data_IF_549699317561
#
_entry.id   IF_549699317561
#
_cell.length_a   1.000
_cell.length_b   1.000
_cell.length_c   1.000
_cell.angle_alpha   90.00
_cell.angle_beta   90.00
_cell.angle_gamma   90.00
#
_symmetry.space_group_name_H-M   'P 1'
#
loop_
_entity.id
_entity.type
_entity.pdbx_description
1 polymer ?
#
# COMPACT_ATOMS: atom_id res chain seq x y z
N UNK A 1 16.63 16.65 2.29
CA UNK A 1 15.84 15.56 1.25
C UNK A 1 16.88 14.34 1.44
N UNK A 2 16.10 13.28 0.96
CA UNK A 2 16.72 12.23 0.92
C UNK A 2 17.16 11.60 -0.02
N UNK A 3 17.99 11.11 0.15
CA UNK A 3 18.66 10.06 -0.95
C UNK A 3 18.46 8.57 -1.28
N UNK A 4 18.62 8.00 -2.70
CA UNK A 4 18.32 6.54 -3.05
C UNK A 4 19.11 6.47 -4.18
N UNK A 5 19.80 5.94 -3.98
CA UNK A 5 20.95 5.22 -5.34
C UNK A 5 21.83 6.44 -6.13
N UNK A 6 22.31 7.63 -4.86
CA UNK A 6 23.01 8.99 -5.44
C UNK A 6 22.03 9.85 -5.65
N UNK A 7 20.63 9.68 -5.82
CA UNK A 7 20.10 10.65 -6.57
C UNK A 7 19.34 11.40 -5.18
N UNK A 8 19.34 12.52 -5.33
CA UNK A 8 18.61 13.07 -4.19
C UNK A 8 17.13 13.51 -4.71
N UNK A 9 15.92 13.32 -3.38
CA UNK A 9 14.65 13.72 -3.79
C UNK A 9 14.31 14.45 -2.83
N UNK A 10 12.60 14.95 -3.08
CA UNK A 10 12.11 15.94 -2.34
C UNK A 10 11.36 15.14 -0.89
N UNK A 11 11.10 14.01 -1.44
CA UNK A 11 10.24 12.88 -0.53
C UNK A 11 10.08 11.54 -0.75
N UNK A 12 10.06 10.66 0.27
CA UNK A 12 9.71 9.64 -0.54
C UNK A 12 8.33 8.79 0.19
N UNK A 13 7.54 8.61 -0.93
CA UNK A 13 6.18 8.03 -0.56
C UNK A 13 5.99 6.85 -0.82
N UNK A 14 5.64 6.23 0.23
CA UNK A 14 5.78 4.45 0.87
C UNK A 14 4.45 4.54 0.54
N UNK A 15 3.79 3.57 -0.44
CA UNK A 15 3.00 2.10 0.33
C UNK A 15 3.08 0.86 1.48
N UNK A 16 2.40 0.90 1.76
CA UNK A 16 2.48 0.04 3.24
C UNK A 16 2.58 -1.22 3.32
N UNK A 17 1.98 -2.19 2.63
CA UNK A 17 1.22 -3.12 2.72
C UNK A 17 1.97 -3.98 1.25
N UNK A 18 3.25 -4.93 1.40
CA UNK A 18 4.34 -5.22 0.74
C UNK A 18 5.73 -4.42 0.66
N UNK A 19 5.37 -3.38 0.85
CA UNK A 19 6.22 -1.98 1.10
C UNK A 19 6.98 -2.09 2.12
N UNK A 20 6.52 -1.37 3.30
CA UNK A 20 6.89 -1.20 4.46
C UNK A 20 7.08 -2.40 5.48
N UNK A 21 5.95 -3.05 5.01
CA UNK A 21 5.61 -4.27 5.77
C UNK A 21 4.98 -5.89 5.43
N UNK A 22 5.29 -6.65 6.03
CA UNK A 22 4.47 -7.66 4.89
C UNK A 22 3.20 -8.65 5.61
N UNK A 23 1.95 -8.20 5.02
CA UNK A 23 0.74 -8.47 5.46
C UNK A 23 0.19 -9.72 4.32
N UNK A 24 0.86 -9.73 3.89
CA UNK A 24 0.38 -10.93 2.69
C UNK A 24 -0.80 -12.05 3.37
N UNK A 25 0.20 -13.23 4.07
CA UNK A 25 -0.63 -13.94 4.64
C UNK A 25 -1.99 -13.48 5.29
N UNK A 26 -2.11 -12.70 6.44
CA UNK A 26 -2.76 -12.14 7.04
C UNK A 26 -3.85 -11.71 5.84
N UNK A 27 -3.54 -10.95 5.07
CA UNK A 27 -4.83 -10.48 4.04
C UNK A 27 -5.47 -12.00 3.07
N UNK A 28 -4.46 -12.60 3.00
CA UNK A 28 -4.74 -13.83 2.00
C UNK A 28 -5.67 -14.68 3.10
N UNK A 29 -5.61 -14.73 4.09
CA UNK A 29 -6.60 -15.76 5.26
C UNK A 29 -7.96 -15.15 5.60
N UNK A 30 -7.90 -13.95 5.37
CA UNK A 30 -9.22 -13.17 5.05
C UNK A 30 -9.68 -13.19 3.92
N UNK A 31 -9.32 -13.02 2.84
CA UNK A 31 -9.79 -12.91 1.45
C UNK A 31 -10.33 -14.48 1.12
N UNK A 32 -9.65 -15.17 1.74
CA UNK A 32 -10.08 -16.80 1.84
C UNK A 32 -11.63 -16.91 2.39
N UNK A 33 -11.73 -16.65 3.20
CA UNK A 33 -12.15 -16.71 4.44
C UNK A 33 -13.64 -16.10 3.82
N UNK A 34 -13.48 -14.63 3.18
CA UNK A 34 -14.37 -14.40 2.03
C UNK A 34 -15.13 -14.80 1.25
N UNK A 35 -14.25 -15.69 0.35
CA UNK A 35 -14.06 -16.61 -1.29
C UNK A 35 -14.87 -17.84 -0.06
N UNK A 36 -14.67 -18.19 0.48
CA UNK A 36 -15.71 -19.33 0.83
C UNK A 36 -17.02 -19.53 1.43
N UNK A 37 -17.31 -18.05 1.85
CA UNK A 37 -18.68 -18.12 2.19
C UNK A 37 -19.49 -17.77 1.26
N UNK A 38 -18.99 -17.10 0.15
CA UNK A 38 -19.41 -16.51 -1.07
C UNK A 38 -19.50 -17.59 -2.24
N UNK A 39 -18.49 -18.68 -2.43
CA UNK A 39 -18.05 -19.70 -3.41
C UNK A 39 -17.31 -19.04 -4.49
N UNK A 40 -16.28 -18.16 -4.05
CA UNK A 40 -16.08 -17.26 -5.09
C UNK A 40 -14.41 -17.98 -5.14
N UNK A 41 -14.26 -18.35 -6.30
CA UNK A 41 -12.50 -19.01 -6.50
C UNK A 41 -11.50 -17.91 -5.67
N UNK A 42 -11.00 -18.31 -4.53
CA UNK A 42 -9.56 -17.34 -4.05
C UNK A 42 -8.87 -17.40 -4.42
N UNK A 43 -8.16 -17.97 -5.46
CA UNK A 43 -6.92 -17.92 -6.02
C UNK A 43 -7.00 -16.85 -7.43
N UNK A 44 -8.09 -16.33 -7.81
CA UNK A 44 -8.57 -15.73 -8.95
C UNK A 44 -8.65 -14.07 -8.25
N UNK A 45 -9.17 -14.38 -7.28
CA UNK A 45 -9.29 -12.93 -6.41
C UNK A 45 -7.70 -12.51 -5.47
N UNK A 46 -7.20 -13.27 -4.97
CA UNK A 46 -6.02 -13.29 -4.58
C UNK A 46 -4.79 -12.96 -5.74
N UNK A 47 -5.07 -12.87 -6.65
CA UNK A 47 -3.93 -12.47 -8.03
C UNK A 47 -4.23 -11.33 -8.58
N UNK A 48 -5.44 -10.62 -7.39
CA UNK A 48 -5.61 -9.00 -7.79
C UNK A 48 -5.53 -8.22 -7.33
N UNK A 49 -5.95 -8.36 -5.54
CA UNK A 49 -6.45 -7.63 -4.27
C UNK A 49 -5.46 -6.99 -3.78
N UNK A 50 -3.95 -7.43 -3.74
CA UNK A 50 -2.65 -6.46 -3.65
C UNK A 50 -2.94 -5.38 -4.09
N UNK A 51 -3.19 -4.10 -3.64
CA UNK A 51 -2.41 -2.72 -3.55
C UNK A 51 -4.06 -2.33 -3.64
N UNK A 52 -5.09 -3.04 -4.29
CA UNK A 52 -6.31 -2.02 -4.20
C UNK A 52 -7.04 -2.05 -2.77
N UNK A 53 -8.09 -0.98 -2.96
CA UNK A 53 -9.03 -0.91 -1.79
C UNK A 53 -10.08 -2.56 -1.65
N UNK A 54 -9.96 -2.82 -0.35
CA UNK A 54 -10.68 -3.79 -0.07
C UNK A 54 -12.44 -3.49 -0.99
N UNK A 55 -12.78 -2.89 -0.66
CA UNK A 55 -14.07 -2.16 -1.12
C UNK A 55 -14.30 -2.91 -2.69
N UNK A 56 -12.98 -1.59 -3.06
CA UNK A 56 -13.21 -1.86 -4.91
C UNK A 56 -12.83 -3.25 -5.41
N UNK A 57 -12.20 -4.45 -4.76
CA UNK A 57 -11.96 -5.80 -4.51
C UNK A 57 -13.12 -6.76 -4.52
N UNK A 58 -14.19 -6.25 -3.11
CA UNK A 58 -15.27 -6.76 -3.17
C UNK A 58 -16.30 -6.40 -4.27
N UNK A 59 -16.41 -5.32 -4.78
CA UNK A 59 -17.33 -4.61 -5.99
C UNK A 59 -16.98 -5.27 -7.21
N UNK A 60 -15.87 -5.61 -7.35
CA UNK A 60 -14.97 -6.87 -8.62
C UNK A 60 -15.72 -8.14 -8.73
N UNK A 61 -15.46 -8.71 -7.32
CA UNK A 61 -16.34 -10.02 -7.38
C UNK A 61 -17.67 -10.22 -7.13
N UNK A 62 -18.42 -9.35 -7.01
CA UNK A 62 -19.47 -9.70 -6.07
C UNK A 62 -20.31 -9.98 -7.09
N UNK A 63 -21.54 -11.10 -6.02
CA UNK A 63 -22.51 -11.94 -7.23
C UNK A 63 -23.71 -11.25 -6.85
N UNK A 64 -24.70 -11.47 -7.76
CA UNK A 64 -25.96 -11.23 -7.95
C UNK A 64 -26.64 -10.48 -6.52
N UNK A 65 -27.15 -9.44 -6.19
CA UNK A 65 -27.70 -9.42 -4.97
C UNK A 65 -26.96 -9.37 -3.61
N UNK A 66 -25.63 -9.41 -3.72
CA UNK A 66 -25.08 -9.08 -2.86
C UNK A 66 -25.00 -7.48 -2.45
N UNK A 67 -24.83 -7.38 -0.88
CA UNK A 67 -24.22 -6.01 -0.19
C UNK A 67 -22.70 -5.58 -0.54
N UNK A 68 -22.46 -4.98 -1.28
CA UNK A 68 -21.26 -4.68 -0.53
C UNK A 68 -21.07 -3.80 0.53
N UNK A 69 -21.28 -2.97 0.85
CA UNK A 69 -21.11 -2.13 1.95
C UNK A 69 -21.49 -2.70 3.38
N UNK A 70 -21.91 -3.83 3.48
CA UNK A 70 -21.96 -5.01 4.15
C UNK A 70 -21.02 -6.16 4.37
N UNK A 71 -20.46 -6.35 3.37
CA UNK A 71 -19.36 -7.07 2.97
C UNK A 71 -18.02 -6.48 3.06
N UNK A 72 -17.87 -5.02 2.77
CA UNK A 72 -16.85 -4.32 3.00
C UNK A 72 -16.68 -4.31 3.89
N UNK A 73 -17.70 -4.21 5.44
CA UNK A 73 -17.86 -3.87 6.47
C UNK A 73 -16.91 -5.09 7.25
N UNK A 74 -17.73 -6.16 6.82
CA UNK A 74 -17.59 -7.62 7.23
C UNK A 74 -16.00 -7.81 7.22
N UNK A 75 -15.27 -7.65 5.21
CA UNK A 75 -14.14 -7.60 5.46
C UNK A 75 -12.90 -6.96 6.45
N UNK A 76 -12.76 -5.64 6.31
CA UNK A 76 -12.69 -4.64 7.77
C UNK A 76 -12.65 -4.91 8.84
N UNK A 77 -13.62 -5.56 9.50
CA UNK A 77 -13.90 -6.05 10.44
C UNK A 77 -13.02 -7.63 11.03
N UNK A 78 -12.93 -8.08 9.72
CA UNK A 78 -12.11 -9.56 9.81
C UNK A 78 -10.84 -9.14 9.08
N UNK A 79 -9.89 -8.15 9.05
CA UNK A 79 -8.43 -8.00 8.74
C UNK A 79 -8.42 -6.81 9.87
N UNK A 80 -8.69 -6.66 10.60
CA UNK A 80 -8.87 -5.86 12.31
C UNK A 80 -8.46 -7.04 13.39
N UNK A 81 -9.17 -7.91 13.02
CA UNK A 81 -8.79 -9.11 13.91
C UNK A 81 -8.12 -10.25 13.76
N UNK A 82 -7.46 -10.00 12.81
CA UNK A 82 -6.20 -10.64 11.84
C UNK A 82 -4.90 -10.34 11.45
N UNK A 83 -4.44 -9.90 12.67
CA UNK A 83 -2.94 -9.01 12.16
C UNK A 83 -1.58 -10.34 12.46
N UNK A 84 -1.36 -11.59 12.43
CA UNK A 84 -0.93 -12.90 12.61
C UNK A 84 0.38 -13.13 12.02
N UNK A 85 1.43 -12.65 11.86
CA UNK A 85 2.13 -12.93 10.98
C UNK A 85 2.36 -11.94 9.84
N UNK A 86 2.42 -10.43 10.38
CA UNK A 86 2.53 -8.90 10.17
C UNK A 86 3.79 -8.71 10.76
N UNK A 87 4.57 -8.94 9.81
CA UNK A 87 6.32 -8.29 9.63
C UNK A 87 6.64 -7.35 8.90
N UNK A 88 8.19 -6.46 9.53
CA UNK A 88 8.06 -5.43 8.95
C UNK A 88 9.24 -6.05 8.20
N UNK A 89 9.25 -5.17 6.31
CA UNK A 89 10.16 -5.81 5.66
C UNK A 89 11.92 -5.32 6.20
N UNK A 90 12.42 -6.18 5.87
CA UNK A 90 13.70 -6.10 6.20
C UNK A 90 14.77 -4.74 5.91
N UNK A 91 16.02 -4.47 7.21
CA UNK A 91 15.91 -2.67 6.97
C UNK A 91 14.69 -1.90 6.98
N UNK A 92 13.29 -1.65 7.05
CA UNK A 92 12.61 -0.50 7.33
C UNK A 92 13.07 0.39 8.32
N UNK A 93 13.30 -0.30 9.61
CA UNK A 93 13.65 0.80 10.63
C UNK A 93 14.59 1.44 10.66
N UNK A 94 15.32 1.13 10.09
CA UNK A 94 16.79 2.39 9.30
C UNK A 94 16.31 2.97 9.02
N UNK A 95 16.16 2.30 7.76
CA UNK A 95 15.34 3.42 6.58
C UNK A 95 14.67 5.00 7.47
N UNK A 96 13.67 4.61 7.94
CA UNK A 96 12.31 5.44 8.69
C UNK A 96 13.35 6.32 10.04
N UNK A 97 14.29 5.41 10.48
CA UNK A 97 14.84 6.50 11.64
C UNK A 97 15.80 7.28 10.99
N UNK A 98 16.01 7.76 9.70
CA UNK A 98 16.85 8.24 8.94
C UNK A 98 16.10 9.34 8.39
N UNK A 99 15.06 9.33 8.19
CA UNK A 99 14.11 10.58 7.55
C UNK A 99 13.35 11.20 8.48
N UNK A 100 13.48 12.49 8.10
CA UNK A 100 13.13 13.56 9.17
C UNK A 100 11.55 13.75 8.53
N UNK A 101 10.80 14.63 9.81
CA UNK A 101 9.20 14.97 9.47
C UNK A 101 9.37 15.57 8.62
N UNK A 102 8.25 15.51 7.15
CA UNK A 102 8.55 16.29 6.14
C UNK A 102 9.39 15.62 5.51
N UNK A 103 9.55 14.82 5.33
CA UNK A 103 10.44 14.15 4.03
C UNK A 103 9.80 12.72 3.76
N UNK A 104 8.98 12.39 4.28
CA UNK A 104 8.44 10.96 3.88
C UNK A 104 7.10 11.08 4.27
N UNK A 105 5.87 10.18 3.47
CA UNK A 105 4.58 9.62 3.42
C UNK A 105 4.20 8.15 3.42
N UNK A 106 3.34 7.90 3.65
CA UNK A 106 2.39 6.58 3.94
C UNK A 106 1.54 6.82 2.84
N UNK A 107 1.12 6.07 1.30
CA UNK A 107 0.34 6.38 1.23
C UNK A 107 -0.50 4.87 0.73
N UNK A 108 -1.21 4.59 1.26
CA UNK A 108 -1.96 3.16 1.70
C UNK A 108 -3.33 3.03 1.27
N UNK A 109 -3.60 1.74 0.50
CA UNK A 109 -5.16 1.20 0.31
C UNK A 109 -6.03 0.58 1.50
N UNK A 110 -5.44 0.95 2.61
CA UNK A 110 -6.21 0.05 3.79
C UNK A 110 -6.71 1.19 4.26
N UNK A 111 -7.82 0.77 5.45
CA UNK A 111 -8.49 2.14 6.03
C UNK A 111 -7.71 2.45 7.06
N UNK A 112 -7.96 3.18 7.42
CA UNK A 112 -6.93 4.15 8.63
C UNK A 112 -6.91 3.26 10.14
N UNK A 113 -7.72 3.32 10.68
CA UNK A 113 -7.83 2.22 11.66
C UNK A 113 -6.69 0.76 11.70
N UNK A 114 -6.69 0.05 10.56
CA UNK A 114 -6.30 -1.27 9.73
C UNK A 114 -5.00 -1.12 9.89
N UNK A 115 -4.35 -0.03 8.95
CA UNK A 115 -2.88 0.33 8.69
C UNK A 115 -2.42 1.27 10.07
N UNK A 116 -2.94 1.84 11.37
CA UNK A 116 -2.32 2.01 12.27
C UNK A 116 -2.23 1.36 13.46
N UNK A 117 -3.17 -0.22 12.90
CA UNK A 117 -2.47 -1.31 13.97
C UNK A 117 -1.60 -1.96 13.24
N UNK A 118 -1.32 -2.27 11.74
CA UNK A 118 -0.57 -3.39 11.16
C UNK A 118 1.06 -2.38 11.74
N UNK A 119 1.30 -1.02 11.40
CA UNK A 119 2.49 -0.08 11.51
C UNK A 119 2.32 -0.31 13.00
N UNK A 120 2.07 -0.25 13.90
CA UNK A 120 2.08 -0.63 15.30
C UNK A 120 2.57 -1.89 15.53
N UNK A 121 1.95 -2.75 15.17
CA UNK A 121 2.27 -4.54 15.30
C UNK A 121 3.90 -4.94 14.70
N UNK A 122 4.43 -3.72 13.91
CA UNK A 122 5.46 -3.82 13.22
C UNK A 122 6.54 -2.82 14.05
N UNK A 123 6.11 -1.86 14.91
CA UNK A 123 6.61 -0.97 15.42
C UNK A 123 6.88 0.22 14.76
N UNK A 124 6.51 0.60 13.61
CA UNK A 124 7.04 1.74 12.93
C UNK A 124 6.13 2.84 13.30
N UNK A 125 6.66 3.71 13.16
CA UNK A 125 5.57 5.54 13.28
C UNK A 125 4.65 6.04 12.40
N UNK A 126 3.45 6.32 12.28
CA UNK A 126 2.62 7.00 11.76
C UNK A 126 3.37 8.65 10.82
N UNK A 127 3.60 7.94 10.21
CA UNK A 127 4.08 9.60 9.67
C UNK A 127 3.08 11.21 9.67
N UNK A 128 3.68 12.09 9.87
CA UNK A 128 2.66 13.35 9.72
C UNK A 128 2.21 13.20 8.37
N UNK A 129 2.06 12.67 7.65
CA UNK A 129 1.41 13.04 6.01
C UNK A 129 1.14 11.04 5.69
N UNK A 130 -0.34 11.09 6.12
CA UNK A 130 -0.92 9.68 6.16
C UNK A 130 -1.84 9.54 5.08
N UNK A 131 -1.74 9.01 3.96
CA UNK A 131 -2.98 9.09 2.78
C UNK A 131 -3.80 7.39 2.83
N UNK A 132 -4.61 7.36 3.45
CA UNK A 132 -5.15 6.24 3.46
C UNK A 132 -6.60 6.24 2.61
N UNK A 133 -7.31 4.96 2.52
CA UNK A 133 -8.34 4.45 1.73
C UNK A 133 -9.52 5.55 1.94
N UNK A 134 -9.82 6.11 2.85
CA UNK A 134 -10.88 7.07 3.10
C UNK A 134 -10.64 8.58 2.56
N UNK A 135 -9.26 8.80 1.98
CA UNK A 135 -8.44 10.27 1.98
C UNK A 135 -8.53 10.52 0.33
N UNK A 136 -9.37 9.32 -0.04
CA UNK A 136 -9.32 9.50 -1.70
C UNK A 136 -10.82 9.07 -2.39
N UNK A 137 -10.95 9.46 -3.04
CA UNK A 137 -12.19 8.89 -4.28
C UNK A 137 -11.87 7.76 -5.30
N UNK A 138 -10.73 7.83 -5.74
CA UNK A 138 -10.36 6.74 -6.61
C UNK A 138 -9.05 5.87 -5.62
N UNK A 139 -9.15 4.78 -5.86
CA UNK A 139 -7.82 3.91 -5.21
C UNK A 139 -6.95 3.40 -6.42
N UNK A 140 -5.52 3.08 -5.94
CA UNK A 140 -4.78 2.47 -7.35
C UNK A 140 -5.12 2.18 -7.92
N UNK A 141 -5.26 1.62 -9.25
CA UNK A 141 -4.10 2.16 -9.74
C UNK A 141 -4.28 3.83 -10.23
N UNK A 142 -5.43 4.64 -9.71
CA UNK A 142 -5.46 6.30 -9.62
C UNK A 142 -4.65 6.76 -9.35
N UNK A 143 -4.01 7.90 -9.64
CA UNK A 143 -2.72 8.58 -9.19
C UNK A 143 -3.16 9.35 -7.62
N UNK A 144 -4.17 9.38 -7.45
CA UNK A 144 -4.76 10.52 -6.59
C UNK A 144 -4.06 10.52 -5.13
N UNK A 145 -4.17 9.29 -5.01
CA UNK A 145 -3.22 9.11 -3.27
C UNK A 145 -2.15 9.66 -3.30
N UNK A 146 -0.98 9.59 -4.32
CA UNK A 146 0.31 9.79 -4.00
C UNK A 146 0.81 11.55 -4.52
N UNK A 147 -0.01 12.56 -5.17
CA UNK A 147 -0.84 13.18 -5.43
C UNK A 147 -1.08 14.03 -4.25
N UNK A 148 -1.95 13.54 -3.50
CA UNK A 148 -2.42 14.13 -2.21
C UNK A 148 -1.39 13.77 -1.33
N UNK A 149 -0.60 12.95 -1.40
CA UNK A 149 0.43 12.90 -0.53
C UNK A 149 1.78 13.93 -0.84
N UNK A 150 2.17 14.08 -1.77
CA UNK A 150 3.26 15.16 -2.24
C UNK A 150 2.49 16.56 -1.90
N UNK A 151 1.34 16.95 -2.28
CA UNK A 151 0.66 18.06 -2.15
C UNK A 151 0.57 18.73 -0.44
N UNK A 152 0.56 17.51 0.51
CA UNK A 152 0.50 17.41 1.87
C UNK A 152 1.66 17.73 2.54
N UNK A 153 2.96 17.36 1.72
CA UNK A 153 3.80 17.80 2.33
C UNK A 153 4.27 18.89 1.21
N UNK A 154 3.51 19.88 0.47
CA UNK A 154 4.35 20.87 -0.10
C UNK A 154 5.32 20.74 -1.24
N UNK A 155 5.75 19.40 -1.41
CA UNK A 155 6.68 19.23 -2.65
C UNK A 155 5.91 19.01 -4.52
N UNK A 156 7.04 19.23 -5.19
CA UNK A 156 6.60 18.71 -6.65
C UNK A 156 6.50 16.92 -6.55
N UNK A 157 5.51 16.54 -6.91
CA UNK A 157 5.60 14.92 -7.48
C UNK A 157 6.49 14.56 -8.32
N UNK A 158 7.16 15.45 -9.15
CA UNK A 158 8.10 14.58 -10.22
C UNK A 158 9.55 14.92 -9.35
N UNK A 159 9.56 15.66 -7.75
CA UNK A 159 10.46 15.53 -7.65
C UNK A 159 10.78 14.35 -6.21
N UNK A 160 9.58 13.38 -6.11
CA UNK A 160 9.57 12.30 -5.14
C UNK A 160 10.33 10.98 -5.79
N UNK A 161 10.28 10.18 -4.81
CA UNK A 161 10.35 8.73 -5.23
C UNK A 161 9.14 8.21 -4.56
N UNK A 162 8.45 7.03 -5.04
CA UNK A 162 7.18 6.50 -4.47
C UNK A 162 8.19 5.04 -4.65
N UNK A 163 8.05 3.80 -3.53
CA UNK A 163 8.07 2.87 -3.07
C UNK A 163 7.00 2.01 -3.15
N UNK A 164 6.60 1.18 -3.98
CA UNK A 164 5.71 -0.04 -4.32
C UNK A 164 5.87 -0.93 -4.67
N UNK A 165 5.16 -2.22 -4.34
CA UNK A 165 5.35 -3.74 -4.58
C UNK A 165 4.01 -4.46 -5.28
N UNK A 166 3.41 -3.55 -5.91
CA UNK A 166 1.98 -3.85 -6.46
C UNK A 166 1.74 -3.42 -7.85
N UNK A 167 0.99 -4.42 -8.99
CA UNK A 167 0.76 -3.21 -10.27
C UNK A 167 0.23 -2.46 -9.79
N UNK A 168 -1.11 -2.56 -9.60
CA UNK A 168 -1.54 -0.90 -9.26
C UNK A 168 -1.30 0.05 -8.66
N UNK A 169 0.08 0.05 -7.63
CA UNK A 169 0.58 1.22 -7.17
C UNK A 169 1.66 1.64 -7.66
N UNK A 170 2.54 0.44 -8.42
CA UNK A 170 3.61 1.08 -9.65
C UNK A 170 2.90 1.86 -10.27
N UNK A 171 1.56 1.61 -11.07
CA UNK A 171 0.77 1.99 -11.90
C UNK A 171 0.17 3.68 -11.59
N UNK A 172 0.02 3.45 -10.22
CA UNK A 172 -0.72 4.80 -9.60
C UNK A 172 0.50 5.66 -8.99
N UNK A 173 2.21 5.49 -9.16
CA UNK A 173 3.25 6.25 -9.07
C UNK A 173 3.27 6.75 -10.42
N UNK A 174 3.52 6.10 -11.19
CA UNK A 174 4.14 6.52 -12.56
C UNK A 174 2.62 7.24 -13.31
N UNK A 175 1.66 7.16 -12.97
CA UNK A 175 0.60 8.00 -13.36
C UNK A 175 0.84 9.00 -12.62
N UNK A 176 0.86 9.23 -11.38
CA UNK A 176 1.06 10.40 -10.55
C UNK A 176 2.28 11.64 -11.55
N UNK A 177 3.37 11.25 -11.92
CA UNK A 177 4.34 11.29 -12.68
C UNK A 177 5.73 11.77 -11.47
N UNK A 178 5.74 10.47 -10.73
CA UNK A 178 6.77 10.23 -10.00
C UNK A 178 7.95 9.18 -10.38
N UNK A 179 9.03 9.87 -9.96
CA UNK A 179 10.17 8.10 -9.91
C UNK A 179 9.62 7.04 -8.71
N UNK A 180 9.90 5.64 -9.27
CA UNK A 180 8.99 4.53 -8.97
C UNK A 180 10.12 3.74 -8.71
N UNK A 181 10.22 3.02 -7.35
CA UNK A 181 11.47 2.04 -6.78
C UNK A 181 10.36 1.11 -6.30
N UNK A 182 10.62 -0.24 -7.22
CA UNK A 182 9.56 -1.56 -6.95
C UNK A 182 10.13 -2.01 -5.96
N UNK A 183 9.90 -2.73 -4.87
CA UNK A 183 10.23 -3.65 -3.03
C UNK A 183 9.98 -5.12 -3.61
N UNK A 184 10.47 -5.85 -3.10
CA UNK A 184 10.32 -7.22 -3.90
C UNK A 184 10.27 -7.86 -4.53
N UNK A 185 9.67 -9.21 -5.18
CA UNK A 185 9.85 -9.92 -6.60
C UNK A 185 8.69 -9.54 -7.04
N UNK A 186 7.37 -9.44 -6.63
CA UNK A 186 5.94 -9.53 -7.00
C UNK A 186 5.91 -8.57 -8.18
N UNK A 187 6.21 -7.68 -8.72
CA UNK A 187 6.81 -6.86 -9.78
C UNK A 187 7.85 -6.49 -10.41
N UNK A 188 8.14 -7.54 -11.66
CA UNK A 188 8.95 -6.95 -12.60
C UNK A 188 9.47 -5.90 -12.86
N UNK A 189 10.68 -5.35 -12.68
CA UNK A 189 11.80 -4.04 -12.92
C UNK A 189 11.09 -3.71 -14.48
N UNK A 190 10.94 -2.54 -14.19
CA UNK A 190 10.57 -1.96 -15.87
C UNK A 190 11.58 -0.81 -16.29
N UNK A 191 11.82 -0.57 -17.03
CA UNK A 191 12.49 1.09 -18.23
C UNK A 191 11.57 2.31 -16.93
N UNK A 192 13.08 2.72 -16.71
CA UNK A 192 12.81 3.94 -15.92
C UNK A 192 12.22 3.78 -14.23
N UNK A 193 12.52 2.16 -13.42
CA UNK A 193 12.00 2.25 -12.43
C UNK A 193 13.14 1.38 -11.80
N UNK A 194 13.42 1.80 -10.44
CA UNK A 194 14.35 1.36 -9.76
C UNK A 194 13.70 0.04 -9.13
N UNK A 195 14.35 -0.84 -8.78
CA UNK A 195 14.38 -1.90 -8.01
C UNK A 195 15.08 -2.92 -7.35
N UNK A 196 14.65 -2.89 -5.43
CA UNK A 196 14.95 -3.49 -4.29
C UNK A 196 14.37 -4.60 -4.30
N UNK A 197 15.04 -5.51 -3.34
CA UNK A 197 14.67 -6.47 -2.61
C UNK A 197 14.24 -6.22 -1.70
N UNK A 198 14.74 -5.74 -0.68
CA UNK A 198 14.00 -5.14 0.90
C UNK A 198 15.23 -3.82 0.98
N UNK A 199 15.42 -2.95 2.10
CA UNK A 199 15.76 -2.38 2.43
C UNK A 199 17.28 -2.09 3.39
N UNK A 200 17.86 -2.84 2.95
CA UNK A 200 19.30 -3.51 3.61
C UNK A 200 20.28 -2.92 2.91
#
# INVERSE_FOLDING_TARGET
MPSFQDTSFAAFLFDMDGTLLDSFEAVERVWRRWCERHAIDAEALIAVCHGVRGEDTVRRFATPGMDIDAEAAWLKAAELEDVDGVVPIDGVHALIERLRPGEWAIVTSAPRNLAEIRLRTVGLPVPDVFVTAEDVTQGKPDPQGFRLAADRLGVAIADCLVFEDSPAGVAAGKAAGAAVAIVGPRVPATEGTYAIADYR
#
